data_IF_430124441454
#
_entry.id   IF_430124441454
#
_cell.length_a   1.000
_cell.length_b   1.000
_cell.length_c   1.000
_cell.angle_alpha   90.00
_cell.angle_beta   90.00
_cell.angle_gamma   90.00
#
_symmetry.space_group_name_H-M   'P 1'
#
loop_
_entity.id
_entity.type
_entity.pdbx_description
1 polymer ?
#
# COMPACT_ATOMS: atom_id res chain seq x y z
N UNK A 1 -1.26 -16.62 15.00
CA UNK A 1 0.07 -16.26 13.65
C UNK A 1 -0.05 -14.88 13.27
N UNK A 2 0.79 -13.43 13.83
CA UNK A 2 0.36 -12.42 13.44
C UNK A 2 1.71 -11.21 13.08
N UNK A 3 2.06 -12.36 12.45
CA UNK A 3 3.71 -11.71 11.91
C UNK A 3 3.41 -11.38 10.72
N UNK A 4 2.60 -11.99 9.95
CA UNK A 4 3.15 -11.86 8.31
C UNK A 4 2.36 -10.27 7.80
N UNK A 5 1.17 -9.83 8.77
CA UNK A 5 1.09 -8.17 8.13
C UNK A 5 2.14 -7.31 8.12
N UNK A 6 2.96 -7.02 9.55
CA UNK A 6 3.89 -6.69 9.63
C UNK A 6 4.96 -6.50 8.93
N UNK A 7 5.64 -8.00 8.50
CA UNK A 7 6.72 -7.86 7.90
C UNK A 7 6.26 -7.67 6.12
N UNK A 8 4.85 -8.02 5.41
CA UNK A 8 4.74 -7.70 4.44
C UNK A 8 4.67 -6.08 3.99
N UNK A 9 4.04 -5.52 5.35
CA UNK A 9 3.88 -3.90 5.05
C UNK A 9 5.42 -3.59 4.98
N UNK A 10 6.08 -3.98 5.63
CA UNK A 10 7.58 -3.18 5.71
C UNK A 10 8.15 -3.48 4.24
N UNK A 11 7.95 -4.79 3.64
CA UNK A 11 8.56 -5.10 2.10
C UNK A 11 8.24 -3.64 1.10
N UNK A 12 6.57 -3.88 1.74
CA UNK A 12 5.85 -2.64 0.27
C UNK A 12 6.25 -1.51 0.42
N UNK A 13 6.84 -1.17 1.69
CA UNK A 13 7.45 0.13 2.19
C UNK A 13 8.66 0.30 1.57
N UNK A 14 9.50 -1.12 1.41
CA UNK A 14 10.92 -0.78 1.16
C UNK A 14 11.11 -0.94 -0.40
N UNK A 15 10.39 -1.67 -0.92
CA UNK A 15 10.12 -1.40 -2.60
C UNK A 15 9.89 0.48 -3.17
N UNK A 16 8.60 0.85 -1.93
CA UNK A 16 8.55 2.35 -2.23
C UNK A 16 9.54 3.53 -1.96
N UNK A 17 10.66 3.00 -0.70
CA UNK A 17 11.61 3.82 -0.98
C UNK A 17 12.51 3.45 -2.01
N UNK A 18 12.24 2.48 -2.39
CA UNK A 18 13.15 2.14 -3.81
C UNK A 18 13.11 2.41 -5.07
N UNK A 19 12.10 3.45 -5.37
CA UNK A 19 11.58 3.84 -6.60
C UNK A 19 10.53 2.80 -7.15
N UNK A 20 10.67 1.77 -6.77
CA UNK A 20 10.17 0.58 -7.02
C UNK A 20 8.40 0.73 -6.96
N UNK A 21 7.80 2.07 -7.44
CA UNK A 21 6.72 1.98 -7.10
C UNK A 21 5.14 0.98 -8.01
N UNK A 22 5.61 0.40 -8.96
CA UNK A 22 4.88 -0.74 -9.53
C UNK A 22 4.61 -1.80 -8.09
N UNK A 23 5.57 -2.35 -7.92
CA UNK A 23 6.42 -3.51 -7.02
C UNK A 23 5.36 -3.18 -5.32
N UNK A 24 5.59 -2.07 -4.83
CA UNK A 24 4.98 -1.61 -3.63
C UNK A 24 3.56 -1.97 -4.03
N UNK A 25 3.04 -1.04 -4.94
CA UNK A 25 1.70 -1.10 -5.45
C UNK A 25 0.91 -2.75 -5.20
N UNK A 26 1.41 -3.85 -5.89
CA UNK A 26 1.24 -5.09 -5.98
C UNK A 26 0.98 -5.83 -4.39
N UNK A 27 2.26 -4.97 -3.48
CA UNK A 27 2.36 -6.08 -2.05
C UNK A 27 1.22 -5.02 -1.35
N UNK A 28 1.11 -3.81 -1.30
CA UNK A 28 -0.37 -3.67 -0.61
C UNK A 28 -1.00 -4.03 -0.74
N UNK A 29 -1.71 -4.03 -2.21
CA UNK A 29 -2.74 -4.71 -2.64
C UNK A 29 -2.97 -6.18 -2.36
N UNK A 30 -2.04 -7.09 -1.98
CA UNK A 30 -1.88 -8.72 -1.40
C UNK A 30 -1.98 -8.24 -0.50
N UNK A 31 -1.40 -7.37 0.63
CA UNK A 31 -1.85 -6.94 1.98
C UNK A 31 -3.63 -6.53 2.28
N UNK A 32 -3.54 -5.71 1.37
CA UNK A 32 -5.49 -5.39 1.65
C UNK A 32 -6.24 -6.76 0.97
N UNK A 33 -5.69 -7.54 0.53
CA UNK A 33 -6.57 -8.80 0.30
C UNK A 33 -6.10 -9.71 1.30
N UNK A 34 -5.62 -10.17 2.24
CA UNK A 34 -5.22 -10.83 3.54
C UNK A 34 -6.20 -10.50 4.56
N UNK A 35 -5.91 -8.71 4.14
CA UNK A 35 -6.24 -7.94 5.50
C UNK A 35 -6.81 -6.30 5.17
N UNK A 36 -7.85 -6.81 4.79
CA UNK A 36 -8.95 -5.66 4.35
C UNK A 36 -9.18 -4.43 5.08
N UNK A 37 -8.79 -4.81 6.33
CA UNK A 37 -8.93 -3.46 7.34
C UNK A 37 -7.62 -2.87 7.87
N UNK A 38 -6.33 -3.26 7.31
CA UNK A 38 -5.00 -2.23 7.39
C UNK A 38 -5.05 -1.08 7.08
N UNK A 39 -5.23 -0.16 7.77
CA UNK A 39 -5.38 1.26 7.43
C UNK A 39 -4.12 1.79 7.19
N UNK A 40 -3.21 1.00 7.61
CA UNK A 40 -1.69 1.93 6.94
C UNK A 40 -1.33 1.10 5.35
N UNK A 41 -1.62 0.02 4.70
CA UNK A 41 -1.59 -0.53 3.58
C UNK A 41 -2.61 0.30 3.25
N UNK A 42 -3.96 0.52 3.32
CA UNK A 42 -4.34 1.20 2.67
C UNK A 42 -3.97 3.07 2.32
N UNK A 43 -3.50 3.73 3.68
CA UNK A 43 -2.72 4.85 3.47
C UNK A 43 -1.80 4.83 2.48
N UNK A 44 -0.55 3.87 2.44
CA UNK A 44 0.30 3.76 2.08
C UNK A 44 0.17 3.75 0.39
N UNK A 45 -0.59 3.11 0.10
CA UNK A 45 -1.56 2.73 -1.64
C UNK A 45 -1.60 3.82 -1.92
N UNK A 46 -2.58 4.75 -1.21
CA UNK A 46 -3.22 5.99 -1.22
C UNK A 46 -1.89 6.99 -2.10
N UNK A 47 -1.08 6.83 -1.30
CA UNK A 47 -0.16 7.75 -0.80
C UNK A 47 1.43 7.40 -2.30
N UNK A 48 1.02 6.64 -2.22
CA UNK A 48 1.70 5.64 -3.75
C UNK A 48 0.91 6.12 -5.13
N UNK A 49 -0.18 5.86 -4.92
CA UNK A 49 -0.84 6.44 -6.26
C UNK A 49 -0.73 8.09 -6.60
N UNK A 50 -0.85 8.83 -5.89
CA UNK A 50 -0.93 10.26 -5.84
C UNK A 50 0.75 10.90 -6.56
N UNK A 51 1.95 9.59 -5.82
CA UNK A 51 3.28 10.15 -6.04
C UNK A 51 3.43 9.26 -7.43
N UNK A 52 2.37 8.88 -8.29
CA UNK A 52 2.51 8.08 -9.80
C UNK A 52 1.69 9.32 -10.79
N UNK A 53 1.28 10.22 -9.94
CA UNK A 53 -0.06 11.11 -9.83
C UNK A 53 -1.31 10.53 -10.83
N UNK A 54 -1.77 9.07 -10.84
CA UNK A 54 -2.61 8.82 -10.65
C UNK A 54 -3.65 9.23 -9.36
N UNK A 55 -3.63 10.54 -9.28
CA UNK A 55 -4.51 11.28 -8.46
C UNK A 55 -5.62 10.75 -8.03
N UNK A 56 -7.08 10.55 -9.08
CA UNK A 56 -8.09 9.87 -9.18
C UNK A 56 -8.08 8.59 -8.26
N UNK A 57 -7.29 7.73 -8.35
CA UNK A 57 -7.13 6.80 -7.53
C UNK A 57 -6.67 6.70 -6.13
N UNK A 58 -5.91 7.60 -5.93
CA UNK A 58 -5.12 7.40 -4.80
C UNK A 58 -6.52 8.47 -3.75
N UNK A 59 -7.01 9.32 -4.38
CA UNK A 59 -8.20 9.96 -3.59
C UNK A 59 -9.02 9.02 -3.22
N UNK A 60 -9.67 8.00 -3.99
CA UNK A 60 -10.63 6.51 -3.20
C UNK A 60 -9.94 6.05 -2.25
N UNK A 61 -8.59 5.62 -2.31
CA UNK A 61 -7.84 5.13 -1.31
C UNK A 61 -7.87 5.66 -0.53
N UNK A 62 -7.45 7.30 -0.24
CA UNK A 62 -7.43 8.04 1.26
C UNK A 62 -8.90 8.36 1.43
N UNK A 63 -9.63 8.19 0.90
CA UNK A 63 -11.11 8.36 1.68
C UNK A 63 -11.37 7.28 2.16
N UNK A 64 -10.85 6.15 2.19
CA UNK A 64 -10.97 4.98 2.74
C UNK A 64 -10.08 4.53 3.79
N UNK A 65 -9.00 5.30 4.16
CA UNK A 65 -8.27 4.88 5.00
C UNK A 65 -8.70 5.36 6.63
#
# INVERSE_FOLDING_TARGET
MSVESQSTLAEAIQLHQSGRLAEAEQAYRQLLTEFPGDANATHFLGMLCFQRGETDKGMALVEQS
#
